data_IF_878842422187
#
_entry.id   IF_878842422187
#
_cell.length_a   1.000
_cell.length_b   1.000
_cell.length_c   1.000
_cell.angle_alpha   90.00
_cell.angle_beta   90.00
_cell.angle_gamma   90.00
#
_symmetry.space_group_name_H-M   'P 1'
#
loop_
_entity.id
_entity.type
_entity.pdbx_description
1 polymer ?
#
# COMPACT_ATOMS: atom_id res chain seq x y z
N UNK A 1 -3.28 18.22 -15.45
CA UNK A 1 -3.62 18.66 -13.56
C UNK A 1 -3.30 19.23 -12.64
N UNK A 2 -3.10 18.76 -11.90
CA UNK A 2 -2.65 19.99 -10.57
C UNK A 2 -1.65 19.11 -10.59
N UNK A 3 -0.40 19.82 -9.85
CA UNK A 3 0.86 19.34 -9.11
C UNK A 3 0.65 18.23 -7.99
N UNK A 4 0.58 17.53 -7.97
CA UNK A 4 0.90 16.50 -6.60
C UNK A 4 1.28 16.84 -5.49
N UNK A 5 0.97 16.51 -4.22
CA UNK A 5 1.62 17.32 -3.15
C UNK A 5 3.11 16.94 -2.86
N UNK A 6 3.67 16.06 -2.95
CA UNK A 6 4.44 15.33 -3.18
C UNK A 6 5.80 16.07 -3.87
N UNK A 7 5.30 16.47 -5.46
CA UNK A 7 5.91 17.42 -6.16
C UNK A 7 6.10 18.83 -5.74
N UNK A 8 5.14 19.18 -5.19
CA UNK A 8 5.36 20.54 -4.48
C UNK A 8 6.22 20.56 -3.07
N UNK A 9 6.38 19.69 -2.44
CA UNK A 9 7.30 19.60 -1.54
C UNK A 9 8.91 19.20 -2.17
N UNK A 10 8.93 18.64 -2.67
CA UNK A 10 10.10 18.28 -3.20
C UNK A 10 10.59 19.38 -4.10
N UNK A 11 10.03 20.69 -4.82
CA UNK A 11 10.38 21.84 -5.22
C UNK A 11 10.23 22.59 -4.53
N UNK A 12 9.79 22.68 -3.02
CA UNK A 12 9.99 23.73 -2.10
C UNK A 12 11.59 23.39 -1.26
N UNK A 13 11.90 21.99 -1.24
CA UNK A 13 12.59 21.92 -0.75
C UNK A 13 12.56 21.59 0.83
N UNK A 14 11.70 21.08 1.41
CA UNK A 14 10.84 21.06 2.31
C UNK A 14 11.45 19.76 3.10
N UNK A 15 11.80 18.09 2.74
CA UNK A 15 12.18 17.60 3.30
C UNK A 15 13.90 16.69 3.00
N UNK A 16 14.73 16.63 4.14
CA UNK A 16 16.41 16.32 4.22
C UNK A 16 15.91 15.32 2.68
N UNK A 17 15.53 14.36 2.30
CA UNK A 17 15.50 13.30 1.43
C UNK A 17 14.22 13.33 0.86
N UNK A 18 13.56 13.12 -0.87
CA UNK A 18 12.99 12.74 -1.10
C UNK A 18 11.90 11.73 -1.36
N UNK A 19 11.59 11.35 0.17
CA UNK A 19 10.87 9.51 0.16
C UNK A 19 9.98 10.10 0.99
N UNK A 20 8.82 9.07 1.42
CA UNK A 20 7.71 9.06 2.06
C UNK A 20 7.57 7.54 2.26
N UNK A 21 7.31 6.87 3.46
CA UNK A 21 7.30 5.57 3.52
C UNK A 21 5.98 5.63 4.78
N UNK A 22 5.32 3.89 4.63
CA UNK A 22 4.20 4.04 5.63
C UNK A 22 4.77 2.61 6.18
N UNK A 23 3.76 2.26 7.16
CA UNK A 23 3.83 1.45 8.13
C UNK A 23 2.23 1.12 8.35
N UNK A 24 1.81 -0.18 8.61
CA UNK A 24 1.09 -0.54 8.90
C UNK A 24 0.87 -1.34 10.02
N UNK A 25 0.38 -1.18 10.79
CA UNK A 25 0.08 -2.21 12.27
C UNK A 25 -1.03 -3.09 12.26
N UNK A 26 -0.44 -4.09 12.52
CA UNK A 26 -1.64 -5.41 12.30
C UNK A 26 -2.94 -5.40 13.28
N UNK A 27 -2.38 -5.00 14.37
CA UNK A 27 -3.55 -5.37 16.19
C UNK A 27 -3.58 -3.88 16.10
N UNK A 28 -3.39 -2.55 15.86
CA UNK A 28 -3.81 -0.88 16.18
C UNK A 28 -4.01 -0.08 15.07
N UNK A 29 -4.89 -0.38 14.31
CA UNK A 29 -5.20 0.82 13.02
C UNK A 29 -4.75 2.52 13.27
N UNK A 30 -4.68 2.70 14.89
CA UNK A 30 -4.33 4.42 14.93
C UNK A 30 -2.87 4.13 15.20
N UNK A 31 -2.08 2.60 15.18
CA UNK A 31 -0.68 2.72 14.78
C UNK A 31 -0.49 2.70 13.54
N UNK A 32 -1.09 3.38 12.44
CA UNK A 32 -0.48 2.87 11.41
C UNK A 32 0.38 4.45 11.10
N UNK A 33 1.69 4.85 10.13
CA UNK A 33 2.09 6.34 10.56
C UNK A 33 2.67 6.21 9.11
N UNK A 34 2.98 7.30 8.21
CA UNK A 34 3.75 7.83 7.22
C UNK A 34 4.57 8.50 7.59
N UNK A 35 5.58 8.25 7.45
CA UNK A 35 7.24 9.15 7.25
C UNK A 35 7.36 9.95 6.32
N UNK A 36 7.58 10.97 6.26
CA UNK A 36 7.98 12.15 5.25
C UNK A 36 9.38 12.43 5.79
N UNK A 37 10.13 12.10 4.34
CA UNK A 37 11.98 12.77 4.32
C UNK A 37 13.04 11.45 4.76
N UNK A 38 13.06 10.39 5.52
CA UNK A 38 13.12 9.67 5.78
C UNK A 38 12.22 8.47 6.27
N UNK A 39 13.06 7.44 7.42
CA UNK A 39 12.49 6.25 8.12
C UNK A 39 13.30 5.96 9.64
N UNK A 40 12.45 5.04 10.28
CA UNK A 40 12.73 5.05 11.70
C UNK A 40 12.75 3.52 11.72
N UNK A 41 14.24 2.78 12.10
CA UNK A 41 14.84 1.25 11.73
C UNK A 41 13.50 1.12 13.19
N UNK A 42 12.98 1.18 13.72
CA UNK A 42 11.99 0.81 14.56
C UNK A 42 11.00 0.12 14.63
N UNK A 43 10.67 0.67 13.17
CA UNK A 43 9.16 -0.06 12.32
C UNK A 43 9.55 -1.35 11.58
N UNK A 44 10.77 -1.56 10.81
CA UNK A 44 11.57 -2.38 10.16
C UNK A 44 12.13 -3.48 10.58
N UNK A 45 12.38 -4.72 9.60
CA UNK A 45 13.46 -5.39 10.29
C UNK A 45 14.61 -5.08 9.32
N UNK A 46 15.97 -5.44 9.39
CA UNK A 46 17.25 -5.08 8.92
C UNK A 46 17.23 -3.56 7.64
N UNK A 47 17.91 -4.21 6.13
CA UNK A 47 17.94 -3.43 5.73
C UNK A 47 16.94 -3.04 4.65
N UNK A 48 16.32 -1.91 3.90
CA UNK A 48 15.57 -1.93 2.71
C UNK A 48 16.41 -2.35 1.43
N UNK A 49 15.60 -3.19 1.12
CA UNK A 49 16.04 -3.61 -0.23
C UNK A 49 15.53 -3.18 -1.43
N UNK A 50 15.74 -2.47 -2.54
CA UNK A 50 15.57 -1.87 -3.04
C UNK A 50 15.30 -2.11 -4.82
N UNK A 51 13.93 -1.98 -5.45
CA UNK A 51 12.72 -2.40 -6.21
C UNK A 51 13.11 -1.34 -7.49
N UNK A 52 13.44 -1.16 -8.36
CA UNK A 52 13.71 -0.15 -9.73
C UNK A 52 12.00 0.00 -10.07
N UNK A 53 11.38 1.71 -9.66
CA UNK A 53 9.87 1.91 -10.77
C UNK A 53 10.22 2.07 -12.38
N UNK A 54 9.31 0.55 -13.15
CA UNK A 54 9.74 0.77 -14.37
C UNK A 54 8.42 2.02 -15.46
N UNK A 55 7.68 2.61 -14.47
CA UNK A 55 6.85 3.63 -15.32
C UNK A 55 6.54 4.33 -14.89
N UNK A 56 6.66 5.73 -14.67
CA UNK A 56 6.63 6.79 -13.84
C UNK A 56 5.01 7.08 -14.15
N UNK A 57 4.01 6.03 -13.89
CA UNK A 57 2.42 6.47 -13.46
C UNK A 57 1.96 6.05 -12.76
N UNK A 58 2.20 4.51 -12.17
CA UNK A 58 2.27 4.33 -10.98
C UNK A 58 3.58 3.91 -9.89
N UNK A 59 3.68 3.31 -8.69
CA UNK A 59 4.56 2.96 -8.41
C UNK A 59 5.05 0.93 -8.76
N UNK A 60 5.27 1.20 -9.80
CA UNK A 60 4.79 -0.17 -10.49
C UNK A 60 6.51 -1.01 -10.74
N UNK A 61 6.27 -2.22 -10.46
CA UNK A 61 7.66 -2.88 -9.76
C UNK A 61 7.64 -4.29 -10.88
N UNK A 62 8.28 -4.76 -11.55
CA UNK A 62 8.26 -6.08 -12.38
C UNK A 62 7.99 -7.45 -11.29
N UNK A 63 7.20 -7.75 -11.64
CA UNK A 63 6.41 -9.15 -11.11
C UNK A 63 6.47 -10.35 -11.53
N UNK A 64 8.04 -11.17 -11.42
CA UNK A 64 8.42 -12.24 -12.68
C UNK A 64 7.46 -13.51 -12.36
N UNK A 65 6.93 -13.87 -10.99
CA UNK A 65 6.14 -15.23 -10.70
C UNK A 65 5.41 -14.82 -9.43
N UNK A 66 4.09 -15.71 -9.88
CA UNK A 66 3.45 -15.78 -8.62
C UNK A 66 2.77 -17.52 -8.17
N UNK A 67 2.71 -17.62 -6.86
CA UNK A 67 2.89 -19.37 -6.53
C UNK A 67 1.36 -19.08 -5.61
N UNK A 68 1.03 -20.05 -5.84
CA UNK A 68 -0.29 -20.53 -4.99
C UNK A 68 0.35 -22.44 -4.68
N UNK A 69 1.00 -22.12 -3.23
CA UNK A 69 1.68 -23.24 -2.90
C UNK A 69 2.97 -23.26 -3.88
N UNK A 70 3.16 -24.53 -4.34
CA UNK A 70 4.49 -25.00 -5.28
C UNK A 70 4.06 -24.76 -6.99
N UNK A 71 3.04 -24.41 -6.86
CA UNK A 71 2.32 -23.81 -8.07
C UNK A 71 2.36 -22.55 -9.20
N UNK A 72 2.72 -22.49 -10.17
CA UNK A 72 2.63 -20.91 -10.81
C UNK A 72 1.68 -20.70 -11.56
N UNK A 73 0.97 -19.60 -10.91
CA UNK A 73 0.02 -19.20 -11.35
C UNK A 73 0.11 -18.04 -12.66
N UNK A 74 1.20 -17.44 -12.65
CA UNK A 74 2.00 -16.44 -13.35
C UNK A 74 2.87 -16.12 -13.29
N UNK A 75 3.57 -16.14 -14.75
CA UNK A 75 5.10 -16.26 -14.50
C UNK A 75 5.17 -15.35 -15.62
N UNK A 76 6.32 -14.10 -16.12
CA UNK A 76 7.69 -13.80 -17.16
C UNK A 76 7.03 -14.23 -18.35
N UNK A 77 6.78 -15.82 -18.88
CA UNK A 77 6.58 -16.37 -19.62
C UNK A 77 5.28 -16.47 -20.28
N UNK A 78 4.66 -16.13 -19.50
CA UNK A 78 3.06 -16.05 -19.91
C UNK A 78 2.37 -14.86 -20.56
N UNK A 79 3.27 -13.74 -20.65
CA UNK A 79 2.79 -12.72 -21.21
C UNK A 79 2.78 -12.45 -22.44
N UNK A 80 2.17 -12.37 -23.34
CA UNK A 80 2.56 -12.39 -24.71
C UNK A 80 3.61 -11.42 -25.43
N UNK A 81 4.56 -11.64 -26.38
CA UNK A 81 5.45 -10.35 -26.69
C UNK A 81 5.02 -9.70 -27.32
N UNK A 82 3.57 -9.59 -27.62
CA UNK A 82 3.16 -8.30 -28.93
C UNK A 82 2.40 -7.32 -28.04
N UNK A 83 2.58 -7.55 -26.81
CA UNK A 83 1.20 -7.07 -25.62
C UNK A 83 2.79 -5.57 -25.07
N UNK A 84 2.73 -4.31 -25.13
CA UNK A 84 3.64 -3.32 -25.25
C UNK A 84 4.34 -3.62 -23.49
N UNK A 85 3.77 -4.71 -22.56
CA UNK A 85 4.89 -4.94 -21.68
C UNK A 85 4.92 -6.48 -21.58
N UNK A 86 6.81 -6.28 -21.94
CA UNK A 86 7.00 -7.26 -21.38
C UNK A 86 7.27 -8.77 -20.02
N UNK A 87 6.69 -8.27 -19.18
CA UNK A 87 6.84 -8.51 -17.52
C UNK A 87 5.72 -7.90 -17.12
N UNK A 88 4.88 -9.34 -16.30
CA UNK A 88 3.71 -8.37 -15.58
C UNK A 88 4.07 -7.77 -14.88
N UNK A 89 3.53 -6.68 -14.01
CA UNK A 89 3.56 -5.55 -13.14
C UNK A 89 2.95 -5.75 -11.57
N UNK A 90 3.61 -5.24 -10.70
CA UNK A 90 2.95 -5.18 -9.30
C UNK A 90 2.85 -3.62 -9.17
N UNK A 91 1.63 -3.61 -8.45
CA UNK A 91 1.54 -2.01 -8.46
C UNK A 91 1.28 -1.67 -7.06
N UNK A 92 2.27 -0.85 -6.33
CA UNK A 92 2.18 -0.78 -5.11
C UNK A 92 1.13 0.35 -4.26
N UNK A 93 0.06 0.22 -3.80
CA UNK A 93 -0.98 0.76 -3.64
C UNK A 93 -1.83 0.87 -2.00
N UNK A 94 -1.25 2.07 -1.65
CA UNK A 94 -1.44 2.37 -0.38
C UNK A 94 -2.80 2.89 0.09
N UNK A 95 -3.81 2.76 -1.34
CA UNK A 95 -5.45 3.28 -1.22
C UNK A 95 -6.21 2.12 -1.48
N UNK A 96 -5.28 0.86 -1.68
CA UNK A 96 -6.31 -0.39 -2.05
C UNK A 96 -6.24 -1.05 -0.94
N UNK A 97 -7.01 -2.09 -0.57
CA UNK A 97 -7.06 -2.97 0.77
C UNK A 97 -6.32 -4.38 0.42
N UNK A 98 -6.94 -4.67 -0.57
CA UNK A 98 -6.63 -5.95 -1.23
C UNK A 98 -5.55 -6.65 -2.59
N UNK A 99 -4.97 -7.58 -2.51
CA UNK A 99 -4.72 -7.98 -3.93
C UNK A 99 -5.71 -7.87 -4.71
N UNK A 100 -4.71 -7.81 -6.16
CA UNK A 100 -6.28 -7.35 -7.40
C UNK A 100 -5.49 -8.95 -8.03
N UNK A 101 -6.75 -9.53 -8.58
CA UNK A 101 -5.95 -10.17 -10.41
C UNK A 101 -7.19 -10.08 -11.04
N UNK A 102 -6.59 -10.82 -12.49
CA UNK A 102 -7.57 -10.64 -13.79
C UNK A 102 -7.26 -11.92 -14.27
N UNK A 103 -8.18 -12.07 -15.74
CA UNK A 103 -8.32 -13.24 -16.64
C UNK A 103 -8.09 -14.13 -15.85
N UNK A 104 -6.73 -15.00 -16.37
CA UNK A 104 -6.62 -16.48 -15.88
C UNK A 104 -6.68 -16.61 -14.49
N UNK A 105 -5.29 -15.42 -14.11
CA UNK A 105 -4.95 -15.31 -12.56
C UNK A 105 -6.20 -15.03 -11.36
N UNK A 106 -7.10 -14.64 -11.95
CA UNK A 106 -8.73 -14.60 -11.07
C UNK A 106 -9.03 -15.91 -11.33
N UNK A 107 -9.56 -16.63 -12.39
CA UNK A 107 -10.19 -17.82 -12.11
C UNK A 107 -9.43 -18.93 -11.29
N UNK A 108 -7.83 -19.16 -11.06
CA UNK A 108 -7.53 -19.34 -10.44
C UNK A 108 -7.29 -19.45 -9.06
N UNK A 109 -7.40 -18.33 -8.66
CA UNK A 109 -7.41 -17.76 -7.51
C UNK A 109 -8.47 -17.97 -7.04
N UNK A 110 -9.55 -17.62 -7.18
CA UNK A 110 -11.08 -17.88 -6.67
C UNK A 110 -11.48 -18.78 -6.84
N UNK A 111 -10.73 -20.66 -7.77
CA UNK A 111 -11.18 -21.65 -8.09
C UNK A 111 -10.26 -22.48 -6.28
N UNK A 112 -9.12 -21.97 -6.05
CA UNK A 112 -8.38 -22.07 -5.13
C UNK A 112 -8.94 -21.81 -3.94
N UNK A 113 -8.47 -20.61 -3.62
CA UNK A 113 -8.64 -20.00 -2.13
C UNK A 113 -10.43 -19.66 -2.00
N UNK A 114 -10.96 -21.08 -1.26
CA UNK A 114 -12.38 -20.90 -1.12
C UNK A 114 -12.55 -20.14 0.33
N UNK A 115 -13.90 -19.45 0.09
CA UNK A 115 -14.74 -19.12 1.52
C UNK A 115 -14.57 -20.63 2.28
N UNK A 116 -13.99 -19.81 3.71
CA UNK A 116 -13.80 -21.48 4.79
C UNK A 116 -13.87 -20.51 6.06
N UNK A 117 -14.41 -21.06 7.33
CA UNK A 117 -13.92 -20.89 8.25
C UNK A 117 -12.76 -20.66 8.52
N UNK A 118 -12.18 -19.90 9.34
CA UNK A 118 -11.06 -19.30 9.59
C UNK A 118 -10.24 -20.46 10.41
N UNK A 119 -10.84 -20.96 11.41
CA UNK A 119 -9.90 -21.83 12.24
C UNK A 119 -9.99 -23.31 11.07
N UNK A 120 -10.14 -23.00 9.81
CA UNK A 120 -10.40 -24.39 9.19
C UNK A 120 -9.34 -24.83 8.06
N UNK A 121 -8.58 -23.09 7.87
CA UNK A 121 -7.28 -23.25 7.19
C UNK A 121 -6.47 -23.88 7.48
N UNK A 122 -5.68 -24.70 6.08
CA UNK A 122 -4.91 -26.04 6.26
C UNK A 122 -3.54 -25.31 5.03
N UNK A 123 -2.29 -25.71 5.55
CA UNK A 123 -1.58 -25.40 4.18
C UNK A 123 -1.84 -26.17 2.89
N UNK A 124 -2.73 -27.43 2.91
CA UNK A 124 -3.12 -28.16 1.93
C UNK A 124 -4.34 -27.34 1.03
N UNK A 125 -5.46 -26.94 1.78
CA UNK A 125 -6.51 -25.88 1.21
C UNK A 125 -6.10 -24.53 0.84
N UNK A 126 -5.50 -23.89 2.22
CA UNK A 126 -5.07 -22.58 1.76
C UNK A 126 -3.25 -22.41 1.31
N UNK A 127 -2.49 -22.87 0.79
CA UNK A 127 -1.24 -22.96 0.90
C UNK A 127 -1.07 -21.63 0.87
N UNK A 128 0.57 -21.23 1.11
CA UNK A 128 1.25 -20.47 1.01
C UNK A 128 1.32 -19.22 -0.56
N UNK A 129 0.77 -17.97 -0.22
CA UNK A 129 1.02 -17.15 -1.54
C UNK A 129 2.51 -16.81 -2.01
N UNK A 130 3.41 -16.90 -3.15
CA UNK A 130 4.45 -16.20 -3.09
C UNK A 130 4.58 -15.27 -4.39
N UNK A 131 4.66 -14.01 -4.19
CA UNK A 131 5.49 -12.97 -5.30
C UNK A 131 7.01 -12.80 -5.23
N UNK A 132 7.38 -12.99 -6.70
CA UNK A 132 9.13 -12.52 -6.74
C UNK A 132 8.85 -11.29 -7.50
N UNK A 133 9.61 -10.82 -7.08
CA UNK A 133 10.30 -9.67 -7.37
C UNK A 133 11.82 -9.47 -7.45
N UNK A 134 12.42 -8.80 -8.02
CA UNK A 134 13.84 -8.70 -8.75
C UNK A 134 14.30 -7.41 -8.12
N UNK A 135 15.47 -7.32 -7.34
CA UNK A 135 15.85 -5.59 -6.67
C UNK A 135 16.70 -5.30 -8.01
N UNK A 136 17.19 -4.28 -7.52
CA UNK A 136 18.20 -3.33 -8.20
C UNK A 136 19.16 -4.23 -8.38
N UNK A 137 19.79 -5.13 -7.86
CA UNK A 137 21.02 -5.79 -7.60
C UNK A 137 21.05 -6.85 -8.70
N UNK A 138 19.58 -7.64 -9.17
CA UNK A 138 19.16 -7.98 -10.19
C UNK A 138 18.83 -9.23 -9.04
N UNK A 139 18.90 -9.10 -7.86
CA UNK A 139 18.39 -10.85 -6.71
C UNK A 139 17.00 -10.82 -6.99
N UNK A 140 16.60 -11.99 -7.10
CA UNK A 140 15.09 -12.11 -6.86
C UNK A 140 14.73 -12.41 -5.53
N UNK A 141 13.58 -11.70 -5.21
CA UNK A 141 13.22 -11.10 -3.96
C UNK A 141 11.48 -11.87 -3.73
N UNK A 142 11.45 -13.15 -2.87
CA UNK A 142 10.30 -13.47 -2.62
C UNK A 142 9.45 -13.10 -1.36
N UNK A 143 8.05 -12.47 -1.75
CA UNK A 143 7.34 -12.45 -0.35
C UNK A 143 6.48 -13.61 -0.06
N UNK A 144 6.22 -14.08 0.63
CA UNK A 144 5.49 -15.32 1.25
C UNK A 144 4.36 -14.67 1.98
N UNK A 145 3.13 -15.16 1.80
CA UNK A 145 2.05 -15.03 2.33
C UNK A 145 1.16 -15.53 3.20
N UNK A 146 1.31 -16.12 4.38
CA UNK A 146 0.29 -17.18 4.79
C UNK A 146 -0.87 -17.21 4.78
N UNK A 147 -1.55 -17.98 4.75
CA UNK A 147 -3.31 -18.37 4.60
C UNK A 147 -3.69 -16.85 5.75
N UNK A 148 -3.33 -17.36 7.30
CA UNK A 148 -4.08 -15.86 7.66
C UNK A 148 -3.33 -14.70 7.37
N UNK A 149 -2.63 -14.00 6.22
CA UNK A 149 -2.12 -13.21 6.10
C UNK A 149 -2.85 -12.63 4.86
N UNK A 150 -3.65 -13.51 3.65
CA UNK A 150 -4.16 -12.96 2.96
C UNK A 150 -5.78 -14.08 2.83
N UNK A 151 -5.90 -14.41 3.72
CA UNK A 151 -7.45 -14.12 4.26
C UNK A 151 -8.00 -13.45 5.07
N UNK A 152 -9.33 -13.11 4.67
CA UNK A 152 -9.67 -12.01 5.84
C UNK A 152 -11.41 -12.38 6.57
N UNK A 153 -11.16 -12.58 7.75
CA UNK A 153 -12.17 -12.87 8.44
C UNK A 153 -13.81 -11.87 8.22
N UNK A 154 -14.67 -12.42 7.59
CA UNK A 154 -15.94 -11.15 8.00
C UNK A 154 -16.36 -10.78 9.24
N UNK A 155 -15.87 -11.07 10.47
CA UNK A 155 -16.30 -10.78 11.42
C UNK A 155 -16.61 -12.20 11.87
N UNK A 156 -17.41 -13.16 11.37
CA UNK A 156 -18.04 -14.10 12.15
C UNK A 156 -17.50 -15.41 12.11
N UNK A 157 -15.61 -15.10 11.85
CA UNK A 157 -15.32 -16.39 11.94
C UNK A 157 -14.84 -17.23 10.38
N UNK A 158 -15.62 -16.55 9.22
CA UNK A 158 -15.69 -16.88 8.32
C UNK A 158 -14.73 -16.24 7.36
N UNK A 159 -13.81 -17.06 6.70
CA UNK A 159 -12.80 -16.31 6.13
C UNK A 159 -12.85 -16.11 4.86
N UNK A 160 -12.76 -14.98 4.11
CA UNK A 160 -13.17 -14.79 2.23
C UNK A 160 -11.25 -14.53 1.86
N UNK A 161 -11.10 -14.80 0.87
CA UNK A 161 -10.23 -14.28 0.15
C UNK A 161 -9.64 -12.94 0.02
N UNK A 162 -8.70 -12.44 0.35
CA UNK A 162 -8.13 -11.49 0.52
C UNK A 162 -7.81 -10.79 -1.37
N UNK A 163 -8.61 -10.95 -2.10
CA UNK A 163 -8.24 -10.56 -3.54
C UNK A 163 -9.84 -9.77 -3.72
N UNK A 164 -9.45 -8.93 -5.03
CA UNK A 164 -10.55 -8.36 -5.76
C UNK A 164 -10.31 -9.00 -7.88
N UNK A 165 -11.55 -9.23 -8.26
CA UNK A 165 -11.29 -8.67 -9.98
C UNK A 165 -11.53 -7.44 -9.82
N UNK A 166 -10.01 -7.00 -10.75
CA UNK A 166 -9.78 -5.81 -11.21
C UNK A 166 -9.29 -5.67 -12.71
N UNK A 167 -10.41 -4.98 -13.55
CA UNK A 167 -9.42 -5.11 -14.97
C UNK A 167 -8.85 -4.07 -15.10
N UNK A 168 -7.55 -4.14 -15.47
CA UNK A 168 -6.63 -2.82 -15.64
C UNK A 168 -6.65 -3.27 -17.37
N UNK A 169 -6.83 -2.20 -17.69
CA UNK A 169 -6.60 -2.02 -19.39
C UNK A 169 -5.02 -2.57 -19.96
N UNK A 170 -5.08 -3.24 -20.89
CA UNK A 170 -3.87 -3.85 -21.52
C UNK A 170 -2.71 -3.13 -21.45
N UNK A 171 -2.76 -1.45 -22.25
CA UNK A 171 -2.04 -0.68 -21.96
C UNK A 171 -1.22 -0.02 -20.64
N UNK A 172 -1.54 -0.72 -19.71
CA UNK A 172 -0.57 -0.71 -18.39
C UNK A 172 -0.59 -2.22 -17.64
N UNK A 173 -1.00 -3.26 -18.11
CA UNK A 173 -1.36 -4.77 -17.62
C UNK A 173 -0.15 -5.57 -18.94
N UNK A 174 -0.50 -7.17 -18.83
CA UNK A 174 -0.49 -7.37 -17.19
C UNK A 174 -0.43 -7.08 -15.74
N UNK A 175 -1.08 -6.76 -14.79
CA UNK A 175 -1.07 -6.00 -13.66
C UNK A 175 -1.45 -6.36 -12.57
N UNK A 176 -0.80 -6.43 -11.46
CA UNK A 176 -1.37 -6.64 -9.94
C UNK A 176 -1.23 -5.78 -9.39
N UNK A 177 -2.38 -5.08 -8.15
CA UNK A 177 -2.21 -4.21 -7.19
C UNK A 177 -1.90 -5.12 -5.71
N UNK A 178 -0.88 -4.39 -5.26
CA UNK A 178 -0.76 -4.49 -3.82
C UNK A 178 -1.12 -4.10 -2.86
N UNK A 179 -2.05 -4.14 -2.17
CA UNK A 179 -2.48 -3.79 -1.14
C UNK A 179 -2.25 -3.25 -0.10
N UNK A 180 -3.05 -2.68 1.12
CA UNK A 180 -2.76 -2.93 2.49
C UNK A 180 -2.38 -4.30 2.76
N UNK A 181 -3.51 -5.03 2.61
CA UNK A 181 -2.86 -6.63 3.02
C UNK A 181 -0.99 -6.76 2.79
N UNK A 182 -0.52 -6.55 1.61
CA UNK A 182 0.46 -6.78 1.26
C UNK A 182 1.56 -5.60 2.53
N UNK A 183 1.49 -4.21 2.34
CA UNK A 183 1.85 -3.28 3.40
C UNK A 183 1.91 -3.04 4.59
N UNK A 184 0.92 -3.90 5.25
CA UNK A 184 0.61 -4.87 6.86
C UNK A 184 1.94 -5.51 7.40
N UNK A 185 2.56 -6.13 6.20
CA UNK A 185 3.73 -7.08 6.95
C UNK A 185 5.39 -6.52 6.07
N UNK A 186 5.18 -5.64 4.87
CA UNK A 186 6.07 -4.76 4.26
C UNK A 186 6.26 -3.27 4.46
N UNK A 187 7.48 -3.50 5.29
CA UNK A 187 7.97 -1.63 5.60
C UNK A 187 8.05 -0.90 4.05
N UNK A 188 7.06 -0.38 3.93
CA UNK A 188 7.55 0.36 2.48
C UNK A 188 7.85 1.51 2.14
N UNK A 189 8.87 1.86 1.70
CA UNK A 189 9.62 3.36 1.13
C UNK A 189 9.06 3.87 -0.29
N UNK A 190 8.52 4.66 -0.52
CA UNK A 190 8.56 5.36 -2.04
C UNK A 190 9.81 6.29 -1.58
N UNK A 191 11.14 6.18 -3.30
CA UNK A 191 11.98 7.34 -3.11
C UNK A 191 11.70 7.88 -4.63
N UNK A 192 11.66 9.07 -4.83
CA UNK A 192 11.35 9.95 -5.75
C UNK A 192 13.21 10.39 -6.16
N UNK A 193 14.05 10.19 -5.56
CA UNK A 193 15.81 10.22 -5.76
C UNK A 193 15.20 11.73 -6.01
N UNK A 194 16.19 12.32 -7.19
CA UNK A 194 16.40 14.06 -6.98
C UNK A 194 14.90 14.71 -7.58
N UNK A 195 13.88 13.34 -7.60
CA UNK A 195 12.63 14.23 -8.17
C UNK A 195 12.57 13.89 -9.45
N UNK A 196 13.24 13.57 -10.57
CA UNK A 196 13.19 12.60 -11.77
C UNK A 196 12.28 11.67 -11.82
N UNK A 197 10.99 11.66 -12.36
CA UNK A 197 10.43 10.33 -12.94
C UNK A 197 11.51 8.77 -12.73
N UNK A 198 12.36 9.11 -13.95
CA UNK A 198 13.28 7.87 -13.73
C UNK A 198 13.84 7.29 -12.90
N UNK A 199 14.44 8.35 -11.61
CA UNK A 199 15.13 7.48 -10.35
C UNK A 199 13.90 7.11 -8.87
N UNK A 200 12.77 7.37 -9.70
CA UNK A 200 12.10 6.39 -9.03
C UNK A 200 12.32 4.96 -8.23
N UNK A 201 12.02 4.67 -7.28
CA UNK A 201 12.17 3.55 -6.80
C UNK A 201 11.76 2.95 -5.45
N UNK A 202 11.21 2.10 -5.25
CA UNK A 202 10.67 1.01 -4.40
C UNK A 202 11.28 0.38 -3.38
N UNK A 203 11.36 0.90 -1.73
CA UNK A 203 12.36 -0.36 -0.56
C UNK A 203 11.54 -0.62 0.53
N UNK A 204 11.67 -1.78 0.21
CA UNK A 204 10.82 -3.12 0.90
C UNK A 204 11.79 -3.92 2.11
N UNK A 205 11.15 -3.68 3.08
CA UNK A 205 12.16 -4.42 4.45
C UNK A 205 10.77 -5.21 5.37
N UNK A 206 10.84 -6.41 5.98
CA UNK A 206 10.04 -6.56 6.68
C UNK A 206 9.91 -5.87 7.81
N UNK A 207 8.19 -5.26 8.44
CA UNK A 207 7.72 -4.47 9.31
C UNK A 207 7.75 -5.37 10.34
N UNK A 208 8.25 -4.44 11.46
CA UNK A 208 8.14 -5.09 12.76
C UNK A 208 7.13 -4.92 13.51
N UNK A 209 6.20 -5.47 14.02
CA UNK A 209 4.60 -6.21 14.70
C UNK A 209 5.07 -6.12 16.19
N UNK A 210 3.90 -5.60 17.31
CA UNK A 210 3.95 -5.40 18.53
C UNK A 210 4.29 -4.55 19.44
N UNK A 211 4.20 -4.40 20.49
CA UNK A 211 3.88 -3.09 21.44
C UNK A 211 4.67 -2.20 21.28
N UNK A 212 6.43 -2.81 21.43
CA UNK A 212 7.07 -1.85 21.11
C UNK A 212 7.29 -1.01 19.85
N UNK A 213 6.69 -1.31 18.63
CA UNK A 213 6.58 -0.38 17.93
C UNK A 213 5.41 0.49 18.07
N UNK A 214 4.32 0.08 18.58
CA UNK A 214 3.36 0.69 19.15
C UNK A 214 3.61 2.17 20.00
N UNK A 215 5.01 1.87 20.89
CA UNK A 215 5.27 2.59 21.82
C UNK A 215 6.52 3.74 21.19
N UNK A 216 7.42 3.20 20.06
CA UNK A 216 7.58 4.05 19.37
C UNK A 216 7.38 4.96 18.47
N UNK A 217 5.83 4.98 18.11
CA UNK A 217 5.12 5.91 17.41
C UNK A 217 4.93 6.87 18.45
N UNK A 218 4.54 6.24 19.68
CA UNK A 218 3.40 7.17 20.44
C UNK A 218 4.40 8.06 20.87
N UNK A 219 5.63 8.01 20.92
CA UNK A 219 6.56 8.53 21.16
C UNK A 219 7.27 9.64 20.55
N UNK A 220 7.67 9.42 19.14
CA UNK A 220 7.35 9.84 17.57
C UNK A 220 6.29 11.07 17.65
N UNK A 221 5.21 11.21 18.20
CA UNK A 221 3.96 11.83 17.71
C UNK A 221 3.38 12.36 19.12
N UNK A 222 3.84 12.20 20.41
CA UNK A 222 4.14 13.11 21.80
C UNK A 222 5.15 14.18 21.19
N UNK A 223 4.60 15.44 20.53
CA UNK A 223 5.45 16.66 20.26
C UNK A 223 5.75 17.08 22.15
N UNK A 224 7.07 18.10 21.97
CA UNK A 224 8.26 18.55 23.14
C UNK A 224 7.37 19.18 24.11
N UNK A 225 5.87 19.09 24.58
CA UNK A 225 4.97 19.32 25.07
C UNK A 225 5.01 18.72 26.77
N UNK A 226 4.70 17.33 26.27
CA UNK A 226 4.56 16.50 27.31
C UNK A 226 5.27 16.79 28.76
N UNK A 227 6.12 17.31 28.52
CA UNK A 227 7.05 17.26 29.35
C UNK A 227 7.61 18.98 30.82
N UNK A 228 6.51 19.49 29.98
CA UNK A 228 6.27 20.69 30.97
C UNK A 228 5.19 20.82 32.32
N UNK A 229 3.98 20.55 31.61
CA UNK A 229 2.85 20.15 32.59
C UNK A 229 3.14 19.77 34.33
N UNK A 230 3.87 20.02 34.50
CA UNK A 230 4.24 19.53 36.18
C UNK A 230 4.94 20.72 36.71
N UNK A 231 4.66 22.10 36.77
CA UNK A 231 5.24 23.10 37.78
C UNK A 231 4.77 24.29 36.92
N UNK A 232 3.49 24.87 38.21
CA UNK A 232 3.62 26.10 38.56
C UNK A 232 2.14 26.54 38.20
N UNK A 233 1.29 26.40 39.60
CA UNK A 233 -0.09 26.55 39.26
C UNK A 233 0.29 27.92 39.45
N UNK A 234 -0.47 29.28 38.67
CA UNK A 234 -1.27 30.51 39.33
C UNK A 234 -2.10 31.22 38.25
N UNK A 235 -3.30 31.95 38.48
CA UNK A 235 -4.28 31.70 37.60
C UNK A 235 -4.74 33.17 36.81
N UNK A 236 -5.37 32.93 35.69
CA UNK A 236 -6.75 34.25 35.26
C UNK A 236 -5.92 35.26 34.04
N UNK A 237 -6.51 34.78 33.01
CA UNK A 237 -7.23 35.57 32.11
C UNK A 237 -8.15 35.21 31.49
N UNK A 238 -9.91 35.03 31.51
CA UNK A 238 -10.71 35.32 30.40
C UNK A 238 -11.08 36.12 29.14
N UNK A 239 -10.91 36.49 28.39
CA UNK A 239 -11.84 36.71 27.33
C UNK A 239 -11.10 36.63 25.79
N UNK A 240 -11.96 36.87 24.95
CA UNK A 240 -12.20 37.20 23.69
C UNK A 240 -12.14 36.03 22.21
N UNK A 241 -12.96 35.76 21.81
CA UNK A 241 -13.80 35.85 20.81
C UNK A 241 -13.41 35.16 19.36
N UNK A 242 -14.38 33.27 19.26
CA UNK A 242 -15.84 33.98 19.13
C UNK A 242 -16.18 35.25 17.79
N UNK A 243 -15.77 35.10 17.07
CA UNK A 243 -16.77 36.00 15.78
C UNK A 243 -15.50 35.61 14.58
N UNK A 244 -15.60 34.61 13.44
CA UNK A 244 -15.60 34.42 12.23
C UNK A 244 -16.37 32.75 11.87
N UNK A 245 -17.71 32.91 12.66
CA UNK A 245 -18.81 32.28 11.63
C UNK A 245 -19.19 33.26 11.14
N UNK A 246 -19.30 33.54 9.93
CA UNK A 246 -20.01 34.60 8.96
C UNK A 246 -19.42 35.48 8.14
N UNK A 247 -18.70 35.19 7.11
CA UNK A 247 -18.60 35.55 5.71
C UNK A 247 -17.32 34.45 5.07
N UNK A 248 -18.14 34.11 4.30
CA UNK A 248 -18.47 32.68 2.49
C UNK A 248 -19.20 31.93 2.29
N UNK A 249 -20.80 32.54 2.31
CA UNK A 249 -21.55 31.88 1.20
C UNK A 249 -21.34 32.83 0.16
N UNK A 250 -21.57 32.16 -0.80
CA UNK A 250 -21.65 33.19 -2.39
C UNK A 250 -20.38 33.18 -3.23
N UNK A 251 -20.01 32.20 -3.77
CA UNK A 251 -19.97 32.22 -5.13
C UNK A 251 -19.15 30.80 -5.90
N UNK A 252 -20.75 29.96 -5.89
CA UNK A 252 -20.60 28.91 -7.34
C UNK A 252 -20.71 29.47 -8.38
N UNK A 253 -20.10 29.49 -9.68
CA UNK A 253 -20.10 27.89 -10.28
C UNK A 253 -18.44 27.81 -11.09
N UNK A 254 -17.93 26.56 -11.40
CA UNK A 254 -18.07 26.02 -12.53
C UNK A 254 -16.77 24.83 -12.97
N UNK A 255 -16.81 24.08 -12.99
CA UNK A 255 -16.48 22.99 -14.09
C UNK A 255 -14.70 22.21 -13.45
N UNK A 256 -14.71 20.91 -12.82
CA UNK A 256 -14.83 19.99 -14.05
C UNK A 256 -14.50 18.48 -12.96
N UNK A 257 -15.36 17.72 -13.48
CA UNK A 257 -15.07 15.96 -13.34
C UNK A 257 -15.54 15.37 -14.20
N UNK A 258 -15.06 14.10 -15.13
CA UNK A 258 -15.37 12.69 -14.71
C UNK A 258 -13.97 12.06 -14.44
N UNK A 259 -13.87 10.90 -13.68
CA UNK A 259 -14.52 9.77 -13.92
C UNK A 259 -15.02 8.70 -13.03
N UNK A 260 -15.69 8.17 -12.10
CA UNK A 260 -16.32 7.22 -11.11
C UNK A 260 -16.39 5.88 -12.17
N UNK A 261 -16.12 5.14 -12.51
CA UNK A 261 -16.33 3.15 -12.83
C UNK A 261 -17.83 2.62 -12.48
N UNK A 262 -19.16 3.47 -13.37
CA UNK A 262 -20.37 2.19 -12.60
C UNK A 262 -20.82 1.11 -13.58
N UNK A 263 -20.41 -0.12 -13.14
CA UNK A 263 -20.75 -0.93 -13.34
C UNK A 263 -22.33 -1.36 -13.71
N UNK A 264 -22.52 -1.53 -14.87
CA UNK A 264 -23.87 -1.91 -15.55
C UNK A 264 -23.92 -3.77 -15.52
N UNK A 265 -25.28 -4.22 -15.01
CA UNK A 265 -25.44 -5.70 -15.13
C UNK A 265 -26.48 -5.42 -16.77
N UNK A 266 -26.54 -6.59 -17.63
CA UNK A 266 -27.20 -6.61 -18.19
C UNK A 266 -27.65 -8.24 -18.17
N UNK A 267 -28.98 -8.94 -17.60
CA UNK A 267 -29.75 -9.40 -17.82
C UNK A 267 -30.39 -9.64 -19.11
N UNK A 268 -30.16 -10.55 -19.63
CA UNK A 268 -31.77 -10.79 -20.98
C UNK A 268 -31.07 -11.85 -21.70
N UNK A 269 -32.51 -12.93 -21.46
CA UNK A 269 -32.39 -14.05 -22.21
C UNK A 269 -31.66 -15.23 -22.64
#
# INVERSE_FOLDING_TARGET
GATPLFDNIIEQKALDQNVFSFYFSLNDDAANAVFWGGVDHRFFEGEREWFQVTEAHYWELDLFLVLIGDEPILREADVAPEVGHRIPKAIIDTGTTFFTAQGEVWKVVAARLKRTRCDSMTSASHPDLTFRLRNMQGRDRDFVFTAEQYMVDDGNGTCNMGFMHVSIPEEHGPAMIFGELFLRYVFTTFDRGDGAPENARVGFATAKQGSEVVQALQELTRGPEATSARAGSRPGVAHAAEKRAERTAERTVEAASPAAWVASDEAGA
#
